data_IF_172038337594
#
_entry.id   IF_172038337594
#
_cell.length_a   1.000
_cell.length_b   1.000
_cell.length_c   1.000
_cell.angle_alpha   90.00
_cell.angle_beta   90.00
_cell.angle_gamma   90.00
#
_symmetry.space_group_name_H-M   'P 1'
#
loop_
_entity.id
_entity.type
_entity.pdbx_description
1 polymer ?
#
# COMPACT_ATOMS: atom_id res chain seq x y z
N UNK A 1 -24.55 50.85 6.04
CA UNK A 1 -23.35 50.62 5.33
C UNK A 1 -23.08 49.44 5.57
N UNK A 2 -23.01 48.52 4.95
CA UNK A 2 -23.06 47.03 4.86
C UNK A 2 -22.61 46.44 3.73
N UNK A 3 -23.28 46.51 1.88
CA UNK A 3 -22.43 46.83 0.63
C UNK A 3 -20.75 46.77 0.79
N UNK A 4 -20.05 47.73 1.18
CA UNK A 4 -18.67 47.59 0.71
C UNK A 4 -18.19 46.26 1.45
N UNK A 5 -18.56 45.90 2.94
CA UNK A 5 -17.53 44.39 3.70
C UNK A 5 -17.65 43.37 2.58
N UNK A 6 -19.17 43.38 2.10
CA UNK A 6 -19.72 42.10 1.39
C UNK A 6 -18.49 42.54 0.00
N UNK A 7 -18.45 42.83 -0.53
CA UNK A 7 -18.19 43.22 -1.58
C UNK A 7 -16.72 42.76 -1.51
N UNK A 8 -16.05 43.65 -0.74
CA UNK A 8 -14.54 43.07 -0.68
C UNK A 8 -14.34 41.47 0.13
N UNK A 9 -15.15 41.14 0.64
CA UNK A 9 -15.33 39.63 1.21
C UNK A 9 -15.70 38.60 0.19
N UNK A 10 -16.22 39.01 -0.56
CA UNK A 10 -16.44 38.42 -2.05
C UNK A 10 -15.28 38.37 -3.11
N UNK A 11 -14.59 39.60 -2.93
CA UNK A 11 -13.33 39.66 -4.30
C UNK A 11 -12.32 38.95 -2.91
N UNK A 12 -11.95 39.15 -2.03
CA UNK A 12 -10.83 38.35 -1.48
C UNK A 12 -11.09 36.83 -1.72
N UNK A 13 -12.55 35.96 -1.45
CA UNK A 13 -12.32 34.85 -1.70
C UNK A 13 -12.36 34.02 -3.45
N UNK A 14 -12.58 35.35 -4.49
CA UNK A 14 -12.21 34.95 -5.55
C UNK A 14 -10.95 34.85 -6.19
N UNK A 15 -10.06 35.90 -5.20
CA UNK A 15 -8.11 35.65 -5.31
C UNK A 15 -7.74 34.67 -4.94
N UNK A 16 -8.53 33.68 -3.38
CA UNK A 16 -8.02 32.84 -3.11
C UNK A 16 -8.73 31.48 -3.87
N UNK A 17 -9.12 31.33 -4.66
CA UNK A 17 -9.70 30.42 -5.30
C UNK A 17 -8.82 30.36 -6.75
N UNK A 18 -8.80 31.80 -7.04
CA UNK A 18 -7.61 31.81 -8.47
C UNK A 18 -6.57 31.13 -7.75
N UNK A 19 -5.69 31.77 -6.80
CA UNK A 19 -4.45 31.15 -6.27
C UNK A 19 -4.62 29.83 -5.85
N UNK A 20 -5.26 29.16 -5.56
CA UNK A 20 -5.40 28.03 -5.18
C UNK A 20 -5.37 27.00 -6.72
N UNK A 21 -6.49 27.45 -7.53
CA UNK A 21 -6.63 26.89 -8.71
C UNK A 21 -5.12 26.67 -9.64
N UNK A 22 -4.16 28.02 -9.32
CA UNK A 22 -3.25 28.23 -10.19
C UNK A 22 -1.79 27.52 -9.65
N UNK A 23 -2.34 27.13 -8.53
CA UNK A 23 -1.41 25.71 -7.83
C UNK A 23 -1.66 24.47 -7.58
N UNK A 24 -2.95 24.65 -8.39
CA UNK A 24 -3.71 23.22 -8.38
C UNK A 24 -2.84 22.38 -9.78
N UNK A 25 -3.03 23.83 -10.99
CA UNK A 25 -2.80 23.67 -12.39
C UNK A 25 -1.03 23.57 -12.20
N UNK A 26 0.12 24.13 -11.75
CA UNK A 26 1.26 23.88 -11.51
C UNK A 26 1.36 22.53 -10.97
N UNK A 27 0.91 21.96 -9.94
CA UNK A 27 1.45 20.65 -9.96
C UNK A 27 0.25 19.82 -10.41
N UNK A 28 -0.32 19.93 -11.53
CA UNK A 28 -1.05 18.85 -12.30
C UNK A 28 0.43 19.14 -13.15
N UNK A 29 0.84 20.03 -14.05
CA UNK A 29 1.94 19.98 -14.84
C UNK A 29 3.58 19.84 -14.43
N UNK A 30 3.52 19.63 -13.26
CA UNK A 30 5.01 19.01 -12.50
C UNK A 30 4.77 17.47 -12.48
N UNK A 31 3.39 17.19 -12.22
CA UNK A 31 3.13 15.63 -12.40
C UNK A 31 3.36 14.92 -13.75
N UNK A 32 2.98 15.58 -14.92
CA UNK A 32 2.95 15.44 -15.94
C UNK A 32 4.20 15.11 -16.80
N UNK A 33 5.37 16.37 -16.07
CA UNK A 33 6.76 16.16 -16.45
C UNK A 33 7.26 15.27 -15.85
N UNK A 34 6.74 14.90 -14.69
CA UNK A 34 7.22 13.53 -13.96
C UNK A 34 7.00 12.15 -14.62
N UNK A 35 5.69 11.73 -15.10
CA UNK A 35 5.00 11.09 -15.92
C UNK A 35 5.65 10.41 -16.81
N UNK A 36 6.17 11.60 -18.05
CA UNK A 36 6.50 11.16 -18.89
C UNK A 36 8.08 11.12 -19.13
N UNK A 37 9.07 11.91 -17.92
CA UNK A 37 10.16 11.13 -17.61
C UNK A 37 10.92 9.95 -16.96
N UNK A 38 9.49 9.34 -16.00
CA UNK A 38 9.82 8.52 -15.52
C UNK A 38 9.52 7.30 -16.49
N UNK A 39 8.73 7.33 -17.22
CA UNK A 39 8.23 6.35 -18.39
C UNK A 39 9.43 6.18 -19.67
N UNK A 40 10.45 6.77 -19.97
CA UNK A 40 11.46 6.93 -20.24
C UNK A 40 11.19 7.63 -22.05
N UNK A 41 10.40 7.84 -22.01
CA UNK A 41 9.51 8.81 -23.52
C UNK A 41 10.37 10.31 -23.37
N UNK A 42 10.16 10.83 -22.71
CA UNK A 42 10.78 12.29 -22.93
C UNK A 42 12.19 12.13 -22.27
N UNK A 43 13.46 13.14 -22.89
CA UNK A 43 14.81 13.60 -21.69
C UNK A 43 14.25 14.81 -21.22
N UNK A 44 14.66 15.46 -19.68
CA UNK A 44 14.97 16.22 -19.54
C UNK A 44 15.29 17.50 -20.05
N UNK A 45 16.23 17.24 -21.25
CA UNK A 45 16.29 18.52 -22.58
C UNK A 45 15.47 18.34 -23.21
N UNK A 46 14.55 17.29 -23.45
CA UNK A 46 13.48 17.24 -24.56
C UNK A 46 12.14 18.43 -23.75
N UNK A 47 12.05 18.65 -21.99
CA UNK A 47 11.24 18.96 -21.55
C UNK A 47 11.69 20.32 -21.29
N UNK A 48 12.86 20.73 -21.70
CA UNK A 48 13.43 22.10 -21.21
C UNK A 48 13.24 22.96 -22.69
N UNK A 49 13.44 22.05 -24.23
CA UNK A 49 13.11 22.60 -25.04
C UNK A 49 11.57 22.86 -25.16
N UNK A 50 10.90 21.99 -24.87
CA UNK A 50 9.23 22.15 -25.19
C UNK A 50 8.74 23.20 -24.45
N UNK A 51 9.57 23.41 -23.51
CA UNK A 51 8.84 24.71 -22.16
C UNK A 51 9.40 26.18 -22.81
N UNK A 52 10.46 25.87 -23.90
CA UNK A 52 10.65 26.89 -24.27
C UNK A 52 12.01 27.47 -23.58
N UNK A 53 12.39 27.02 -22.41
CA UNK A 53 13.40 27.40 -21.27
C UNK A 53 15.11 26.49 -21.61
N UNK A 54 16.20 27.77 -21.59
CA UNK A 54 17.49 27.43 -21.23
C UNK A 54 17.60 27.11 -19.87
N UNK A 55 17.06 27.27 -18.81
CA UNK A 55 17.16 26.62 -17.82
C UNK A 55 16.57 25.50 -17.60
N UNK A 56 17.55 24.70 -17.31
CA UNK A 56 17.10 23.34 -16.72
C UNK A 56 16.83 22.98 -15.27
N UNK A 57 17.33 23.99 -14.26
CA UNK A 57 17.71 23.92 -12.77
C UNK A 57 15.66 23.69 -12.36
N UNK A 58 15.02 24.32 -12.95
CA UNK A 58 13.45 24.20 -12.96
C UNK A 58 12.92 22.73 -13.24
N UNK A 59 13.05 22.17 -14.14
CA UNK A 59 13.12 21.31 -14.41
C UNK A 59 14.09 19.81 -13.85
N UNK A 60 14.83 20.03 -13.26
CA UNK A 60 15.48 19.12 -12.21
C UNK A 60 14.98 19.26 -11.01
N UNK A 61 14.73 20.52 -10.66
CA UNK A 61 13.86 20.67 -8.98
C UNK A 61 12.62 20.24 -9.22
N UNK A 62 12.00 19.68 -10.33
CA UNK A 62 10.64 18.66 -10.45
C UNK A 62 10.70 17.42 -10.71
N UNK A 63 11.68 17.33 -10.81
CA UNK A 63 11.93 15.81 -10.64
C UNK A 63 12.73 15.07 -9.31
N UNK A 64 13.07 16.32 -8.50
CA UNK A 64 13.58 15.80 -7.04
C UNK A 64 15.07 15.93 -7.19
N UNK A 65 15.36 15.97 -8.23
CA UNK A 65 16.98 16.39 -8.53
C UNK A 65 17.96 17.97 -7.68
N UNK A 66 16.76 18.43 -7.37
CA UNK A 66 17.33 19.47 -6.50
C UNK A 66 18.83 19.75 -5.46
N UNK A 67 19.28 20.15 -5.70
CA UNK A 67 20.93 20.51 -4.97
C UNK A 67 20.88 19.88 -3.10
N UNK A 68 19.93 19.88 -3.02
CA UNK A 68 19.89 18.78 -1.49
C UNK A 68 19.36 17.82 -1.12
N UNK A 69 19.51 16.75 -2.69
CA UNK A 69 19.77 15.39 -2.74
C UNK A 69 19.01 14.78 -1.63
N UNK A 70 17.71 15.32 -1.53
CA UNK A 70 16.33 14.37 -0.72
C UNK A 70 15.19 14.11 -1.39
N UNK A 71 15.83 12.81 -1.98
CA UNK A 71 14.36 11.79 -2.56
C UNK A 71 13.06 12.37 -2.23
N UNK A 72 12.02 13.03 -3.02
CA UNK A 72 10.61 12.85 -2.90
C UNK A 72 9.97 11.61 -1.78
N UNK A 73 9.52 12.93 -0.85
CA UNK A 73 8.99 11.53 0.25
C UNK A 73 7.96 10.87 -0.21
N UNK A 74 8.24 9.34 -0.44
CA UNK A 74 6.98 8.59 -1.01
C UNK A 74 6.08 9.14 -0.18
N UNK A 75 4.27 8.92 -1.00
CA UNK A 75 3.26 9.24 -0.31
C UNK A 75 3.16 7.79 0.23
N UNK A 76 2.41 7.87 1.62
CA UNK A 76 2.36 7.02 2.83
C UNK A 76 1.69 6.23 2.02
N UNK A 77 2.21 5.11 1.70
CA UNK A 77 1.55 3.87 1.17
C UNK A 77 0.76 3.11 1.91
N UNK A 78 -1.04 2.83 1.86
CA UNK A 78 -1.73 2.34 2.58
C UNK A 78 -1.33 0.83 3.21
N UNK A 79 -1.59 0.55 4.51
CA UNK A 79 -0.84 -0.77 5.15
C UNK A 79 -1.59 -1.83 3.86
N UNK A 80 -1.00 -2.94 3.84
CA UNK A 80 -1.20 -3.91 2.92
C UNK A 80 -1.32 -4.79 3.67
N UNK A 81 -2.72 -5.85 3.83
CA UNK A 81 -3.22 -7.55 3.86
C UNK A 81 -2.72 -8.16 2.72
N UNK A 82 -1.78 -8.84 3.11
CA UNK A 82 -1.05 -10.17 2.15
C UNK A 82 -2.27 -11.64 2.69
N UNK A 83 -2.72 -12.09 1.97
CA UNK A 83 -3.50 -13.09 1.98
C UNK A 83 -3.01 -14.14 1.12
N UNK A 84 -2.72 -15.25 1.99
CA UNK A 84 -1.66 -16.05 1.40
C UNK A 84 -2.88 -18.01 2.32
N UNK A 85 -2.55 -19.05 1.06
CA UNK A 85 -3.29 -20.17 1.72
C UNK A 85 -4.36 -20.48 0.57
N UNK A 86 -4.59 -22.06 1.06
CA UNK A 86 -4.89 -23.01 0.02
C UNK A 86 -6.63 -23.20 0.47
N UNK A 87 -7.51 -23.33 -0.27
CA UNK A 87 -8.96 -24.04 -0.49
C UNK A 87 -9.65 -23.23 0.94
N UNK A 88 -9.79 -22.29 1.26
CA UNK A 88 -10.85 -21.49 1.57
C UNK A 88 -12.20 -21.35 0.67
N UNK A 89 -13.36 -21.41 0.78
CA UNK A 89 -14.50 -20.82 -0.37
C UNK A 89 -14.23 -19.40 -0.43
N UNK A 90 -14.52 -19.01 -1.63
CA UNK A 90 -14.73 -17.78 -2.22
C UNK A 90 -15.86 -16.63 -1.37
N UNK A 91 -16.82 -17.36 -0.93
CA UNK A 91 -17.67 -16.40 0.15
C UNK A 91 -16.13 -15.78 1.13
N UNK A 92 -15.54 -16.57 1.96
CA UNK A 92 -14.52 -16.72 3.19
C UNK A 92 -13.40 -15.42 2.38
N UNK A 93 -13.03 -15.73 1.31
CA UNK A 93 -12.13 -14.62 0.55
C UNK A 93 -13.20 -13.05 0.29
N UNK A 94 -14.03 -13.16 0.06
CA UNK A 94 -15.30 -11.99 -0.24
C UNK A 94 -15.23 -11.71 1.03
N UNK A 95 -15.86 -11.51 2.22
CA UNK A 95 -15.92 -11.60 3.70
C UNK A 95 -14.72 -10.89 4.02
N UNK A 96 -13.80 -11.69 4.11
CA UNK A 96 -12.45 -10.98 4.59
C UNK A 96 -11.75 -10.10 3.88
N UNK A 97 -12.17 -9.44 2.28
CA UNK A 97 -11.73 -8.95 1.71
C UNK A 97 -12.85 -7.57 2.10
N UNK A 98 -13.83 -7.42 1.52
CA UNK A 98 -15.09 -6.51 2.71
C UNK A 98 -13.97 -6.07 4.19
N UNK A 99 -13.98 -6.64 4.96
CA UNK A 99 -13.81 -6.25 5.91
C UNK A 99 -12.25 -5.31 6.25
N UNK A 100 -11.59 -5.81 5.29
CA UNK A 100 -10.25 -4.97 5.23
C UNK A 100 -10.19 -3.63 4.30
N UNK A 101 -11.12 -3.71 3.29
CA UNK A 101 -11.49 -2.54 2.36
C UNK A 101 -12.27 -1.42 3.28
N UNK A 102 -13.25 -2.13 4.17
CA UNK A 102 -14.18 -0.91 5.18
C UNK A 102 -13.49 -0.45 6.40
N UNK A 103 -11.93 -0.61 6.38
CA UNK A 103 -11.39 0.04 7.22
C UNK A 103 -9.72 0.35 6.70
N UNK A 104 -10.17 0.55 5.33
CA UNK A 104 -9.13 1.29 4.18
C UNK A 104 -7.98 0.40 3.50
N UNK A 105 -7.91 -0.85 3.89
CA UNK A 105 -6.89 -1.96 3.90
C UNK A 105 -7.02 -2.06 2.50
N UNK A 106 -5.75 -2.57 1.78
CA UNK A 106 -5.26 -2.81 -0.04
C UNK A 106 -5.13 -4.21 0.91
N UNK A 107 -5.96 -5.64 0.16
CA UNK A 107 -5.99 -6.80 -0.31
C UNK A 107 -5.28 -7.16 -1.03
N UNK A 108 -3.78 -8.03 -1.66
CA UNK A 108 -3.61 -8.61 -2.32
C UNK A 108 -3.02 -10.07 -2.21
N UNK A 109 -3.45 -11.06 -3.06
CA UNK A 109 -3.09 -12.63 -2.91
C UNK A 109 -2.07 -12.76 -3.74
N UNK A 110 -1.51 -12.23 -3.84
CA UNK A 110 -0.01 -12.22 -5.26
C UNK A 110 1.35 -12.34 -4.36
N UNK A 111 2.18 -12.91 -4.24
CA UNK A 111 3.18 -13.13 -3.20
C UNK A 111 4.26 -12.68 -3.74
N UNK A 112 4.23 -12.07 -4.65
CA UNK A 112 5.45 -11.19 -5.48
C UNK A 112 5.47 -9.75 -5.02
N UNK A 113 4.08 -9.38 -5.30
CA UNK A 113 3.28 -7.66 -5.52
C UNK A 113 3.62 -7.54 -4.20
N UNK A 114 3.16 -8.76 -2.96
CA UNK A 114 3.52 -8.37 -1.61
C UNK A 114 5.07 -7.95 -1.34
N UNK A 115 5.63 -8.70 -1.70
CA UNK A 115 7.14 -8.84 -1.48
C UNK A 115 7.77 -7.48 -2.00
N UNK A 116 7.41 -6.98 -3.50
CA UNK A 116 7.70 -5.71 -3.69
C UNK A 116 7.37 -4.33 -3.15
N UNK A 117 6.39 -4.67 -2.33
CA UNK A 117 5.42 -3.31 -1.41
C UNK A 117 5.99 -3.44 -0.17
N UNK A 118 6.30 -4.55 0.17
CA UNK A 118 7.53 -5.02 1.33
C UNK A 118 9.03 -4.28 1.65
N UNK A 119 9.19 -4.83 0.61
CA UNK A 119 10.66 -4.03 -0.17
C UNK A 119 11.01 -2.36 -0.59
N UNK A 120 9.58 -1.90 -0.84
CA UNK A 120 9.63 -0.28 -1.23
C UNK A 120 9.06 0.02 0.20
N UNK A 121 9.24 -0.50 1.77
CA UNK A 121 8.82 0.10 2.82
C UNK A 121 7.38 -0.24 3.05
N UNK A 122 6.87 -0.64 2.15
CA UNK A 122 5.00 -0.51 2.70
C UNK A 122 5.00 -1.70 3.99
N UNK A 123 4.19 -1.00 5.00
CA UNK A 123 3.55 -2.09 6.44
C UNK A 123 2.80 -3.30 5.31
N UNK A 124 3.41 -4.75 5.36
CA UNK A 124 2.55 -5.29 4.55
C UNK A 124 2.59 -6.50 5.58
N UNK A 125 1.17 -6.98 6.05
CA UNK A 125 0.33 -7.92 7.02
C UNK A 125 -0.04 -9.07 6.22
N UNK A 126 0.57 -10.43 7.06
CA UNK A 126 0.18 -11.67 6.24
C UNK A 126 -1.00 -12.13 7.24
N UNK A 127 -1.54 -12.81 6.01
CA UNK A 127 -2.56 -13.48 6.75
C UNK A 127 -2.79 -15.06 6.13
N UNK A 128 -2.22 -15.81 6.76
CA UNK A 128 -1.76 -17.10 6.37
C UNK A 128 -2.82 -18.27 6.71
N UNK A 129 -3.72 -18.74 5.54
CA UNK A 129 -4.78 -19.44 6.03
C UNK A 129 -4.33 -21.29 5.72
N UNK A 130 -2.63 -21.54 5.35
CA UNK A 130 -2.29 -22.71 4.90
C UNK A 130 -1.33 -23.00 6.29
N UNK A 131 -0.73 -22.75 7.31
CA UNK A 131 -0.01 -22.40 8.41
C UNK A 131 -0.17 -23.87 9.20
N UNK A 132 -1.15 -24.75 9.15
CA UNK A 132 -1.27 -25.83 9.84
C UNK A 132 -1.34 -27.08 8.61
N UNK A 133 -0.88 -27.32 7.11
CA UNK A 133 -0.84 -27.72 6.06
C UNK A 133 0.21 -28.10 5.90
N UNK A 134 1.72 -28.13 6.82
CA UNK A 134 2.70 -28.11 7.13
C UNK A 134 3.07 -28.54 7.92
N UNK A 135 1.87 -28.69 9.47
CA UNK A 135 2.25 -29.99 10.12
C UNK A 135 2.15 -30.94 10.05
N UNK A 136 2.40 -31.93 10.17
CA UNK A 136 2.63 -33.60 10.14
C UNK A 136 1.45 -33.82 11.15
N UNK A 137 0.27 -34.38 11.84
CA UNK A 137 -0.80 -34.27 12.19
C UNK A 137 0.16 -35.10 13.67
N UNK A 138 -0.26 -34.26 14.65
CA UNK A 138 0.48 -35.35 15.86
C UNK A 138 0.34 -36.42 16.37
N UNK A 139 -0.62 -37.23 15.85
CA UNK A 139 -0.66 -38.85 16.70
C UNK A 139 -1.07 -40.01 15.48
N UNK A 140 -0.65 -41.02 16.15
CA UNK A 140 -0.31 -41.87 14.91
C UNK A 140 -2.10 -42.54 15.84
N UNK A 141 -3.05 -42.03 14.73
CA UNK A 141 -4.12 -43.22 14.98
C UNK A 141 -5.20 -42.01 14.58
N UNK A 142 -5.39 -40.76 14.26
CA UNK A 142 -5.90 -39.98 14.02
C UNK A 142 -6.32 -40.35 12.56
N UNK A 143 -7.85 -39.91 12.37
CA UNK A 143 -8.32 -39.97 11.08
C UNK A 143 -8.07 -38.96 9.98
N UNK A 144 -8.10 -39.67 8.38
CA UNK A 144 -7.85 -38.56 7.66
C UNK A 144 -9.12 -37.38 7.19
N UNK A 145 -8.53 -36.44 7.86
CA UNK A 145 -9.25 -35.24 8.15
C UNK A 145 -8.94 -34.47 6.53
N UNK A 146 -10.13 -34.83 5.53
CA UNK A 146 -9.64 -33.95 4.64
C UNK A 146 -10.85 -32.35 5.35
N UNK A 147 -10.28 -32.23 5.88
CA UNK A 147 -10.52 -30.61 6.37
C UNK A 147 -9.60 -29.46 6.26
N UNK A 148 -10.13 -28.43 5.50
CA UNK A 148 -9.50 -27.28 5.06
C UNK A 148 -9.52 -26.52 6.64
N UNK A 149 -8.24 -26.40 7.56
CA UNK A 149 -7.81 -25.89 8.56
C UNK A 149 -8.64 -24.81 9.04
N UNK A 150 -8.62 -25.07 10.34
CA UNK A 150 -9.56 -23.98 11.40
C UNK A 150 -8.47 -22.98 11.75
N UNK A 151 -7.99 -22.50 11.05
CA UNK A 151 -6.70 -21.48 11.87
C UNK A 151 -6.29 -20.39 10.45
N UNK A 152 -5.81 -18.93 10.58
CA UNK A 152 -5.26 -18.26 10.26
C UNK A 152 -4.41 -17.71 11.24
N UNK A 153 -2.97 -17.23 10.56
CA UNK A 153 -1.89 -16.72 11.30
C UNK A 153 -1.55 -15.81 10.80
N UNK A 154 -2.13 -14.60 11.90
CA UNK A 154 -1.95 -13.00 11.21
C UNK A 154 -0.38 -12.96 11.66
N UNK A 155 0.87 -11.80 10.76
CA UNK A 155 1.37 -11.29 11.21
C UNK A 155 2.41 -10.44 10.51
N UNK A 156 3.09 -9.58 10.53
CA UNK A 156 3.84 -8.40 9.86
C UNK A 156 4.53 -9.38 9.11
N UNK A 157 5.11 -8.53 8.28
CA UNK A 157 6.29 -9.30 7.03
C UNK A 157 7.46 -8.44 6.85
N UNK A 158 8.58 -9.01 6.52
CA UNK A 158 9.81 -8.14 5.68
C UNK A 158 9.93 -9.13 4.36
N UNK A 159 10.55 -8.18 3.47
CA UNK A 159 11.05 -8.57 2.43
C UNK A 159 12.85 -9.19 2.55
N UNK A 160 12.51 -10.33 1.77
CA UNK A 160 14.23 -11.02 2.05
C UNK A 160 14.49 -11.28 0.86
N UNK A 161 15.44 -11.65 0.37
CA UNK A 161 16.11 -12.35 -0.64
C UNK A 161 16.63 -13.87 0.20
N UNK A 162 15.95 -15.47 -0.26
CA UNK A 162 16.61 -16.47 0.30
C UNK A 162 18.62 -16.41 -0.62
N UNK A 163 18.66 -17.43 0.24
CA UNK A 163 19.82 -17.90 -0.37
C UNK A 163 20.18 -18.26 -1.87
N UNK A 164 18.90 -18.53 -2.82
CA UNK A 164 18.85 -18.65 -4.15
C UNK A 164 18.62 -17.75 -4.52
N UNK A 165 18.23 -16.52 -3.78
CA UNK A 165 17.76 -15.70 -4.62
C UNK A 165 15.87 -15.63 -4.97
N UNK A 166 15.37 -16.39 -4.00
CA UNK A 166 13.83 -16.05 -4.23
C UNK A 166 13.74 -15.31 -2.97
N UNK A 167 12.47 -14.33 -3.49
CA UNK A 167 11.86 -13.64 -3.07
C UNK A 167 10.67 -14.11 -2.34
N UNK A 168 11.46 -13.63 -0.74
CA UNK A 168 11.05 -14.56 0.82
C UNK A 168 9.80 -13.83 1.29
N UNK A 169 8.81 -13.79 1.95
CA UNK A 169 8.61 -12.97 2.80
C UNK A 169 8.03 -13.60 4.39
N UNK A 170 9.66 -13.40 5.12
CA UNK A 170 9.39 -14.44 6.21
C UNK A 170 9.07 -12.90 7.68
N UNK A 171 7.52 -14.18 8.38
CA UNK A 171 7.08 -12.98 9.22
C UNK A 171 8.43 -12.87 10.43
N UNK A 172 8.02 -11.15 10.76
CA UNK A 172 8.71 -10.82 11.90
C UNK A 172 8.88 -11.63 12.90
N UNK A 173 9.50 -12.00 13.63
CA UNK A 173 9.39 -12.72 15.36
C UNK A 173 8.81 -11.57 15.86
N UNK A 174 7.80 -12.00 16.59
CA UNK A 174 7.16 -11.49 18.12
C UNK A 174 5.46 -11.35 17.13
N UNK A 175 5.37 -11.40 16.34
CA UNK A 175 4.07 -10.79 15.59
C UNK A 175 3.38 -11.80 15.17
N UNK A 176 3.30 -13.05 15.76
CA UNK A 176 2.53 -14.16 14.97
C UNK A 176 1.29 -14.10 16.42
N UNK A 177 -0.32 -14.62 15.46
CA UNK A 177 -1.15 -14.43 16.27
C UNK A 177 -2.11 -15.53 15.58
N UNK A 178 -2.13 -16.89 15.70
CA UNK A 178 -2.84 -18.00 15.52
C UNK A 178 -4.33 -17.60 15.94
N UNK A 179 -5.15 -17.83 14.66
CA UNK A 179 -6.63 -17.23 15.14
C UNK A 179 -7.32 -18.25 14.91
N UNK A 180 -7.98 -18.93 15.79
CA UNK A 180 -9.25 -19.95 15.31
C UNK A 180 -10.09 -19.78 14.29
N UNK A 181 -10.53 -20.04 13.02
CA UNK A 181 -11.85 -19.84 12.23
C UNK A 181 -12.09 -21.21 12.15
N UNK A 182 -13.56 -20.69 12.79
CA UNK A 182 -14.86 -22.21 12.46
C UNK A 182 -15.47 -21.92 11.14
N UNK A 183 -16.20 -22.72 11.04
CA UNK A 183 -16.99 -22.59 9.66
C UNK A 183 -17.45 -21.26 9.09
N UNK A 184 -17.81 -20.13 10.06
CA UNK A 184 -17.59 -18.46 10.44
C UNK A 184 -16.48 -18.15 10.83
N UNK A 185 -15.86 -17.67 10.01
CA UNK A 185 -14.72 -16.69 10.17
C UNK A 185 -15.30 -15.45 10.91
N UNK A 186 -14.77 -15.27 11.88
CA UNK A 186 -15.02 -13.62 12.34
C UNK A 186 -14.33 -13.22 12.03
N UNK A 187 -14.31 -11.92 10.69
CA UNK A 187 -13.70 -10.77 10.01
C UNK A 187 -13.31 -9.93 11.27
N UNK A 188 -14.13 -9.68 12.02
CA UNK A 188 -13.81 -8.52 13.19
C UNK A 188 -12.51 -8.85 13.94
N UNK A 189 -12.39 -9.93 14.28
CA UNK A 189 -11.50 -10.16 15.34
C UNK A 189 -10.22 -10.57 14.40
N UNK A 190 -10.25 -11.24 12.87
CA UNK A 190 -9.28 -10.77 12.21
C UNK A 190 -8.86 -9.51 11.68
N UNK A 191 -9.83 -9.12 11.12
CA UNK A 191 -9.40 -7.45 10.96
C UNK A 191 -8.61 -6.12 12.45
N UNK A 192 -9.00 -6.97 13.83
CA UNK A 192 -8.64 -6.47 14.94
C UNK A 192 -7.07 -7.01 14.73
N UNK A 193 -7.01 -8.20 15.08
CA UNK A 193 -5.54 -8.71 14.91
C UNK A 193 -4.76 -7.96 13.99
N UNK A 194 -4.77 -7.90 12.59
CA UNK A 194 -4.77 -6.93 11.45
C UNK A 194 -4.22 -5.88 11.90
N UNK A 195 -4.82 -5.30 12.74
CA UNK A 195 -4.79 -3.60 13.05
C UNK A 195 -3.38 -3.92 14.18
N UNK A 196 -3.70 -4.53 14.73
CA UNK A 196 -2.76 -5.12 15.97
C UNK A 196 -0.93 -5.34 15.71
N UNK A 197 -1.07 -6.29 14.37
CA UNK A 197 -0.18 -6.53 13.54
C UNK A 197 1.15 -5.05 13.04
N UNK A 198 -0.20 -3.86 12.53
CA UNK A 198 0.28 -2.86 11.96
C UNK A 198 0.56 -1.60 13.07
N UNK A 199 0.42 -2.01 13.99
CA UNK A 199 0.99 -1.03 15.53
C UNK A 199 2.14 -1.66 15.91
N UNK A 200 2.83 -2.46 16.52
CA UNK A 200 3.79 -2.74 16.17
C UNK A 200 4.71 -2.74 15.29
#
# INVERSE_FOLDING_TARGET
MTTDATTTAAAAARIRAARDAAGAAQAAFEQAIRDEVAADRITPSDVARALGTKNRQRVYAILGRGDDGAAPTNPPLRPVVYLRGAGRPDAVWTRVREAMWARGWTTISDRTSAWHLARGGTPVVLCDFSADLDHPSPAPGGGTWFGYDRYVVVGKVRAKYGDDGEAMLPRINGCEHPIRLGDDVDEHALARWVAEAFAD
#
